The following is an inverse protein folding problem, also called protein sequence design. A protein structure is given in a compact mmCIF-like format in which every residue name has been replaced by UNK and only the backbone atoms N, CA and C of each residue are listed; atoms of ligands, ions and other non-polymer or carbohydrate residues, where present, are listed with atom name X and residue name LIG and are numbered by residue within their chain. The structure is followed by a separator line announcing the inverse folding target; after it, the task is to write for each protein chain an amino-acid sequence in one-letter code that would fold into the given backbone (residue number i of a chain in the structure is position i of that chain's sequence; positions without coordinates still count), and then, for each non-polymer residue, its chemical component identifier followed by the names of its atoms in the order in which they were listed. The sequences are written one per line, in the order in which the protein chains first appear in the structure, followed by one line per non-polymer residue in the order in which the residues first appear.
data_IF_978753963808
#
_entry.id   IF_978753963808
#
_cell.length_a   1.000
_cell.length_b   1.000
_cell.length_c   1.000
_cell.angle_alpha   90.00
_cell.angle_beta   90.00
_cell.angle_gamma   90.00
#
_symmetry.space_group_name_H-M   'P 1'
#
loop_
_entity.id
_entity.type
_entity.pdbx_description
1 polymer ?
#
# COMPACT_ATOMS: atom_id res chain seq x y z
N UNK A 1 -6.26 -17.08 -11.87
CA UNK A 1 -5.06 -16.06 -11.25
C UNK A 1 -5.91 -17.39 -9.45
N UNK A 2 -4.53 -17.48 -8.79
CA UNK A 2 -5.61 -18.21 -8.31
C UNK A 2 -6.00 -17.05 -6.67
N UNK A 3 -6.43 -16.99 -6.13
CA UNK A 3 -7.41 -15.99 -5.41
C UNK A 3 -6.67 -15.70 -4.12
N UNK A 4 -5.93 -16.73 -3.90
CA UNK A 4 -5.52 -17.22 -2.29
C UNK A 4 -4.45 -16.25 -2.19
N UNK A 5 -3.05 -16.01 -3.02
CA UNK A 5 -2.09 -15.63 -2.71
C UNK A 5 -2.13 -14.50 -1.94
N UNK A 6 -2.83 -13.03 -2.73
CA UNK A 6 -2.94 -12.03 -2.40
C UNK A 6 -3.91 -11.63 -1.31
N UNK A 7 -4.32 -12.55 -1.09
CA UNK A 7 -5.38 -12.59 0.00
C UNK A 7 -4.56 -12.70 1.60
N UNK A 8 -3.76 -14.05 1.35
CA UNK A 8 -2.67 -13.78 2.80
C UNK A 8 -1.73 -12.37 3.25
N UNK A 9 -1.62 -11.73 2.00
CA UNK A 9 -0.75 -9.85 1.99
C UNK A 9 -1.70 -9.14 2.75
N UNK A 10 -2.85 -9.44 2.13
CA UNK A 10 -4.22 -8.53 2.60
C UNK A 10 -4.69 -9.26 4.21
N UNK A 11 -4.43 -9.96 4.67
CA UNK A 11 -4.71 -10.80 6.08
C UNK A 11 -3.79 -9.77 6.53
N UNK A 12 -2.31 -10.24 6.43
CA UNK A 12 -1.15 -9.90 7.21
C UNK A 12 -1.01 -8.04 7.44
N UNK A 13 -1.28 -7.77 6.62
CA UNK A 13 -1.04 -6.51 6.48
C UNK A 13 -2.68 -5.79 7.42
N UNK A 14 -3.68 -6.18 7.22
CA UNK A 14 -4.74 -5.51 7.92
C UNK A 14 -4.60 -5.75 9.47
N UNK A 15 -3.91 -6.85 9.78
CA UNK A 15 -3.47 -7.19 11.31
C UNK A 15 -2.26 -6.55 11.40
N UNK A 16 -1.53 -6.11 11.17
CA UNK A 16 -0.76 -4.90 11.65
C UNK A 16 -0.83 -3.71 12.11
N UNK A 17 -1.79 -3.03 10.54
CA UNK A 17 -2.81 -2.01 10.69
C UNK A 17 -3.51 -2.09 12.08
N UNK A 18 -4.56 -3.54 12.75
CA UNK A 18 -5.29 -3.06 13.61
C UNK A 18 -4.44 -3.43 14.67
N UNK A 19 -3.50 -3.54 14.93
CA UNK A 19 -2.43 -3.75 16.41
C UNK A 19 -1.75 -2.59 16.26
N UNK A 20 -1.10 -2.01 15.29
CA UNK A 20 -0.49 -0.11 15.15
C UNK A 20 -1.80 0.55 15.87
N UNK A 21 -3.04 0.54 15.18
CA UNK A 21 -4.28 0.98 15.82
C UNK A 21 -4.53 1.09 17.14
N UNK A 22 -4.48 0.23 17.92
CA UNK A 22 -4.86 -0.69 19.28
C UNK A 22 -3.67 0.27 19.91
N UNK A 23 -2.13 0.36 19.63
CA UNK A 23 -1.07 0.37 19.95
C UNK A 23 -0.82 2.12 20.41
N UNK A 24 -1.60 2.69 19.23
CA UNK A 24 -1.80 4.40 18.82
C UNK A 24 -2.46 5.08 19.89
N UNK A 25 -4.22 4.25 20.33
CA UNK A 25 -4.75 4.65 21.00
C UNK A 25 -4.49 4.78 22.01
N UNK A 26 -3.78 3.31 22.74
CA UNK A 26 -3.43 3.29 24.20
C UNK A 26 -2.01 3.96 24.81
N UNK A 27 -1.33 4.26 23.66
CA UNK A 27 0.23 5.13 23.63
C UNK A 27 -0.98 6.87 23.70
N UNK A 28 -1.27 6.72 23.52
CA UNK A 28 -1.79 8.09 23.50
C UNK A 28 -3.24 8.67 24.89
N UNK A 29 -3.53 7.59 24.97
CA UNK A 29 -4.86 7.27 26.27
C UNK A 29 -3.94 6.96 27.56
N UNK A 30 -2.71 6.54 27.64
CA UNK A 30 -1.75 6.16 28.61
C UNK A 30 -1.79 8.20 29.26
N UNK A 31 -2.17 7.56 30.48
CA UNK A 31 -2.61 9.23 31.32
C UNK A 31 -1.22 9.40 31.93
N UNK A 32 -1.30 10.57 32.42
CA UNK A 32 -0.43 11.37 33.41
C UNK A 32 -0.61 10.55 34.38
N UNK A 33 0.91 11.38 35.74
CA UNK A 33 0.43 10.14 36.59
C UNK A 33 -0.62 10.33 37.75
N UNK A 34 -1.61 11.41 37.17
CA UNK A 34 -3.05 11.46 37.84
C UNK A 34 -4.08 10.88 37.01
N UNK A 35 -3.51 9.93 36.11
CA UNK A 35 -4.29 9.43 35.33
C UNK A 35 -5.45 10.26 34.44
N UNK A 36 -4.86 11.60 34.16
CA UNK A 36 -5.41 12.24 33.12
C UNK A 36 -5.43 12.21 31.50
N UNK A 37 -6.09 11.96 31.07
CA UNK A 37 -5.63 12.18 29.34
C UNK A 37 -5.62 13.26 28.24
N UNK A 38 -4.58 13.66 27.49
CA UNK A 38 -4.20 15.06 26.77
C UNK A 38 -5.57 15.12 25.59
N UNK A 39 -6.13 15.92 25.76
CA UNK A 39 -7.64 15.79 24.68
C UNK A 39 -6.65 16.16 23.01
N UNK A 40 -5.82 16.92 22.84
CA UNK A 40 -5.68 17.45 21.87
C UNK A 40 -4.14 16.68 21.29
N UNK A 41 -3.91 15.48 22.05
CA UNK A 41 -2.69 14.44 21.17
C UNK A 41 -3.99 12.96 20.32
N UNK A 42 -5.44 13.22 21.14
CA UNK A 42 -6.29 12.54 20.94
C UNK A 42 -7.14 13.14 19.52
N UNK A 43 -7.27 14.67 19.30
CA UNK A 43 -7.44 15.64 18.22
C UNK A 43 -6.47 15.01 17.27
N UNK A 44 -5.47 15.40 17.39
CA UNK A 44 -4.28 14.84 16.41
C UNK A 44 -4.28 13.62 16.13
N UNK A 45 -4.43 13.02 16.75
CA UNK A 45 -4.84 10.90 15.82
C UNK A 45 -6.07 11.33 15.39
N UNK A 46 -6.98 11.64 15.88
CA UNK A 46 -8.13 11.01 15.28
C UNK A 46 -9.19 12.11 14.43
N UNK A 47 -8.60 13.13 14.18
CA UNK A 47 -8.96 14.55 13.06
C UNK A 47 -8.25 14.48 12.69
N UNK A 48 -6.58 15.34 12.86
CA UNK A 48 -5.55 15.99 11.98
C UNK A 48 -5.16 14.47 10.76
N UNK A 49 -4.66 13.55 11.60
CA UNK A 49 -3.86 12.23 11.09
C UNK A 49 -4.81 11.62 9.89
N UNK A 50 -6.23 11.44 10.24
CA UNK A 50 -6.77 11.21 8.80
C UNK A 50 -7.36 12.28 7.40
N UNK A 51 -7.05 13.28 8.36
CA UNK A 51 -7.54 14.52 7.28
C UNK A 51 -6.09 14.74 6.82
N UNK A 52 -5.01 14.81 7.07
CA UNK A 52 -3.53 14.89 6.82
C UNK A 52 -3.43 13.66 5.31
N UNK A 53 -4.04 12.31 5.49
CA UNK A 53 -3.85 11.38 4.77
C UNK A 53 -4.50 11.06 3.32
N UNK A 54 -6.29 11.77 3.72
CA UNK A 54 -7.34 11.74 2.73
C UNK A 54 -6.41 13.34 1.36
N UNK A 55 -5.99 14.22 2.36
CA UNK A 55 -4.99 15.46 1.37
C UNK A 55 -4.22 14.83 0.50
N UNK A 56 -3.03 13.83 1.29
CA UNK A 56 -2.40 13.59 0.96
C UNK A 56 -2.84 12.38 -0.55
N UNK A 57 -3.45 11.84 0.19
CA UNK A 57 -4.20 10.91 -0.86
C UNK A 57 -4.88 12.03 -2.60
N UNK A 58 -5.61 13.15 -1.98
CA UNK A 58 -5.61 14.30 -3.20
C UNK A 58 -4.32 14.35 -3.80
N UNK A 59 -3.70 14.44 -3.23
CA UNK A 59 -1.90 15.46 -3.90
C UNK A 59 -1.65 14.51 -4.67
N UNK A 60 -1.58 13.49 -4.09
CA UNK A 60 -0.87 11.80 -5.10
C UNK A 60 -2.05 11.58 -6.31
N UNK A 61 -3.13 11.91 -6.22
CA UNK A 61 -3.82 11.56 -7.66
C UNK A 61 -4.15 12.71 -8.75
N UNK A 62 -3.51 13.55 -8.09
CA UNK A 62 -3.47 15.03 -8.91
C UNK A 62 -2.11 14.61 -9.83
N UNK A 63 -0.83 14.41 -9.25
CA UNK A 63 -0.04 14.32 -9.67
C UNK A 63 0.33 13.06 -11.31
N UNK A 64 -0.45 12.17 -10.89
CA UNK A 64 -0.52 10.88 -11.63
C UNK A 64 0.54 10.40 -12.04
N UNK A 65 1.94 10.75 -10.80
CA UNK A 65 3.08 10.12 -10.60
C UNK A 65 3.06 8.42 -10.35
N UNK A 66 3.14 7.55 -11.01
CA UNK A 66 2.99 6.28 -10.78
C UNK A 66 4.47 5.99 -9.80
N UNK A 67 5.39 6.35 -10.04
CA UNK A 67 6.66 6.49 -9.48
C UNK A 67 6.70 5.89 -7.68
N UNK A 68 5.72 6.39 -6.91
CA UNK A 68 5.50 5.90 -5.61
C UNK A 68 5.28 4.60 -5.46
N UNK A 69 4.31 4.14 -6.49
CA UNK A 69 3.99 2.58 -6.80
C UNK A 69 4.74 1.63 -7.35
N UNK A 70 6.02 2.60 -8.18
CA UNK A 70 7.35 1.09 -8.61
C UNK A 70 8.21 1.31 -7.16
N UNK A 71 8.25 2.66 -6.40
CA UNK A 71 9.62 2.10 -5.16
C UNK A 71 8.74 1.42 -4.54
N UNK A 72 7.95 1.09 -3.79
CA UNK A 72 7.19 0.08 -3.24
C UNK A 72 7.21 -1.04 -3.78
N UNK A 73 7.11 -1.45 -4.70
CA UNK A 73 6.57 -2.79 -5.73
C UNK A 73 8.26 -3.53 -5.27
N UNK A 74 9.55 -2.45 -5.75
CA UNK A 74 10.99 -3.02 -5.45
C UNK A 74 11.81 -2.57 -4.76
N UNK A 75 11.10 -2.51 -3.47
CA UNK A 75 11.57 -2.47 -1.62
C UNK A 75 12.23 -4.03 -1.26
N UNK A 76 13.05 -3.96 -1.08
CA UNK A 76 13.78 -5.11 -0.37
C UNK A 76 13.14 -5.95 0.71
N UNK A 77 12.19 -5.20 1.38
CA UNK A 77 11.41 -5.04 2.82
C UNK A 77 10.23 -6.58 2.42
N UNK A 78 9.71 -6.91 1.23
CA UNK A 78 8.41 -7.97 1.38
C UNK A 78 9.09 -9.33 0.88
N UNK A 79 8.67 -10.19 1.47
CA UNK A 79 8.83 -11.68 1.68
C UNK A 79 8.99 -11.93 0.20
N UNK A 80 9.79 -13.27 -0.97
CA UNK A 80 10.01 -13.12 -1.99
C UNK A 80 8.23 -13.59 -2.36
N UNK A 81 7.34 -14.76 -1.45
CA UNK A 81 6.28 -14.99 -1.92
C UNK A 81 5.27 -13.66 -2.35
N UNK A 82 5.29 -12.31 -1.71
CA UNK A 82 4.51 -11.45 -2.09
C UNK A 82 4.93 -10.47 -3.22
N UNK A 83 6.24 -10.88 -3.37
CA UNK A 83 6.77 -10.57 -5.35
C UNK A 83 6.45 -10.90 -6.15
N UNK A 84 5.65 -12.38 -6.03
CA UNK A 84 5.45 -13.01 -7.02
C UNK A 84 4.06 -12.65 -7.43
N UNK A 85 2.95 -12.55 -6.10
CA UNK A 85 1.70 -12.30 -5.99
C UNK A 85 1.53 -10.77 -6.81
N UNK A 86 2.27 -10.01 -6.40
CA UNK A 86 2.28 -8.53 -7.17
C UNK A 86 2.81 -8.56 -8.48
N UNK A 87 3.34 -9.08 -8.87
CA UNK A 87 3.41 -9.29 -10.27
C UNK A 87 2.72 -10.09 -10.98
N UNK A 88 1.96 -11.03 -10.62
CA UNK A 88 0.81 -11.52 -10.99
C UNK A 88 -0.27 -10.49 -11.36
N UNK A 89 -0.40 -9.82 -10.05
CA UNK A 89 -1.39 -8.46 -10.08
C UNK A 89 -1.06 -7.08 -11.32
N UNK A 90 0.21 -7.01 -11.18
CA UNK A 90 0.91 -6.18 -12.18
C UNK A 90 0.80 -6.22 -13.71
N UNK A 91 1.03 -8.05 -14.16
CA UNK A 91 0.96 -8.44 -15.31
C UNK A 91 -0.46 -8.23 -15.76
N UNK A 92 -1.26 -8.63 -14.85
CA UNK A 92 -2.72 -8.28 -15.10
C UNK A 92 -3.16 -6.74 -15.24
N UNK A 93 -2.96 -5.45 -15.28
CA UNK A 93 -2.75 -4.34 -14.31
C UNK A 93 -3.85 -3.96 -13.65
N UNK A 94 -3.70 -4.99 -12.74
CA UNK A 94 -4.59 -4.87 -11.38
C UNK A 94 -4.20 -4.17 -10.15
N UNK A 95 -2.80 -3.99 -10.54
CA UNK A 95 -1.73 -3.86 -9.29
C UNK A 95 -2.52 -2.21 -8.65
N UNK A 96 -2.34 -1.18 -9.46
CA UNK A 96 -2.96 0.27 -9.04
C UNK A 96 -4.05 0.41 -8.42
N UNK A 97 -5.11 -0.35 -8.60
CA UNK A 97 -6.64 -0.30 -8.23
C UNK A 97 -6.33 -1.40 -7.32
N UNK A 98 -5.46 -2.82 -6.90
CA UNK A 98 -5.58 -3.51 -6.10
C UNK A 98 -4.88 -2.50 -4.91
N UNK A 99 -3.65 -1.88 -5.16
CA UNK A 99 -2.82 -1.07 -3.99
C UNK A 99 -3.64 0.33 -3.75
N UNK A 100 -4.58 0.64 -4.67
CA UNK A 100 -5.79 1.95 -3.77
C UNK A 100 -5.98 0.87 -2.97
N UNK A 101 -7.37 0.01 -2.97
CA UNK A 101 -8.30 -0.43 -2.54
C UNK A 101 -7.79 -1.18 -0.86
N UNK A 102 -6.45 -1.77 -0.94
CA UNK A 102 -5.64 -2.34 -0.05
C UNK A 102 -5.33 -0.86 1.02
N UNK A 103 -4.43 0.10 0.60
CA UNK A 103 -4.25 1.12 0.83
C UNK A 103 -5.76 2.18 2.14
N UNK A 104 -6.90 2.33 1.54
CA UNK A 104 -7.63 2.69 1.81
C UNK A 104 -8.56 1.56 3.08
N UNK A 105 -8.45 -0.05 2.70
CA UNK A 105 -8.98 -0.91 3.62
C UNK A 105 -7.66 -1.06 4.93
N UNK A 106 -6.59 -0.79 4.78
CA UNK A 106 -5.68 -0.76 5.92
C UNK A 106 -5.68 0.57 7.26
N UNK A 107 -6.14 1.78 6.29
CA UNK A 107 -6.58 3.34 7.28
C UNK A 107 -7.68 3.14 7.83
N UNK A 108 -8.88 2.62 7.21
CA UNK A 108 -10.09 1.71 7.89
C UNK A 108 -10.14 0.82 8.92
N UNK A 109 -9.36 -0.16 8.65
CA UNK A 109 -9.12 -0.51 10.13
C UNK A 109 -8.13 -0.64 11.11
N UNK A 110 -6.92 0.78 11.00
CA UNK A 110 -6.56 1.32 11.77
C UNK A 110 -7.43 2.14 12.56
N UNK A 111 -8.20 3.04 12.09
CA UNK A 111 -9.43 3.56 12.72
C UNK A 111 -10.39 3.05 13.56
N UNK A 112 -10.80 1.93 12.76
CA UNK A 112 -11.71 1.38 13.31
C UNK A 112 -11.14 0.51 14.76
N UNK A 113 -9.79 0.26 14.57
CA UNK A 113 -9.09 -0.30 16.04
C UNK A 113 -8.92 0.35 17.13
N UNK A 114 -8.74 1.70 16.22
CA UNK A 114 -8.30 2.98 17.32
C UNK A 114 -9.61 3.58 18.00
N UNK A 115 -10.81 3.37 16.93
CA UNK A 115 -12.27 3.23 17.80
C UNK A 115 -12.35 2.15 19.12
N UNK A 116 -12.48 1.45 19.04
CA UNK A 116 -12.35 0.05 19.41
C UNK A 116 -11.73 0.50 20.76
N UNK A 117 -10.70 0.40 20.65
CA UNK A 117 -9.56 0.66 21.77
C UNK A 117 -10.04 1.54 22.96
N UNK A 118 -10.65 2.92 22.23
CA UNK A 118 -10.92 3.90 22.73
C UNK A 118 -12.78 3.68 23.66
N UNK A 119 -13.07 3.10 23.11
CA UNK A 119 -14.12 2.48 23.56
C UNK A 119 -14.25 1.67 24.69
N UNK A 120 -13.19 0.51 24.52
CA UNK A 120 -12.62 -0.39 25.53
C UNK A 120 -12.01 0.15 26.84
N UNK A 121 -11.23 1.42 26.63
CA UNK A 121 -10.77 1.99 27.32
C UNK A 121 -11.87 3.28 28.30
N UNK A 122 -12.73 3.37 27.22
CA UNK A 122 -14.14 4.13 28.51
C UNK A 122 -14.36 3.56 29.12
N UNK A 123 -15.00 2.03 28.72
CA UNK A 123 -15.93 0.77 29.39
C UNK A 123 -15.32 0.31 30.49
N UNK A 124 -14.06 0.52 30.41
CA UNK A 124 -12.91 -0.06 31.63
C UNK A 124 -12.32 1.05 32.93
N UNK A 125 -12.48 2.34 31.99
CA UNK A 125 -12.13 3.11 32.96
C UNK A 125 -12.60 4.52 33.01
N UNK A 126 -12.46 5.08 33.88
CA UNK A 126 -12.77 6.16 34.37
C UNK A 126 -11.80 7.80 33.93
N UNK A 127 -12.41 7.82 33.06
CA UNK A 127 -11.09 9.14 32.16
C UNK A 127 -11.86 10.31 32.47
N UNK A 128 -10.64 10.93 32.64
CA UNK A 128 -10.31 12.38 33.14
C UNK A 128 -9.96 13.34 31.95
N UNK A 129 -10.63 13.43 30.95
CA UNK A 129 -9.76 14.38 29.68
C UNK A 129 -9.47 15.87 29.82
N UNK A 130 -8.34 16.09 29.56
CA UNK A 130 -7.77 17.45 29.80
C UNK A 130 -6.96 18.00 28.65
N UNK A 131 -6.81 19.23 28.49
CA UNK A 131 -5.96 19.91 27.43
C UNK A 131 -5.16 20.01 27.69
N UNK A 132 -3.14 20.35 27.46
CA UNK A 132 -2.44 20.99 27.98
C UNK A 132 -1.59 22.04 26.84
N UNK A 133 -1.59 23.32 27.28
CA UNK A 133 -1.02 24.04 25.98
C UNK A 133 -0.07 25.07 26.58
N UNK A 134 1.45 25.38 26.62
CA UNK A 134 2.02 26.45 26.97
C UNK A 134 1.46 27.88 25.82
N UNK A 135 0.93 27.45 25.24
CA UNK A 135 0.87 29.04 24.10
C UNK A 135 -0.20 29.32 23.58
N UNK A 136 -1.14 28.50 24.13
CA UNK A 136 -2.72 28.37 23.39
C UNK A 136 -3.64 28.69 24.92
N UNK A 137 -4.25 29.81 24.73
CA UNK A 137 -5.48 30.04 25.65
C UNK A 137 -6.50 29.34 25.46
N UNK A 138 -7.84 29.23 25.92
CA UNK A 138 -8.94 28.62 25.69
C UNK A 138 -9.95 29.61 24.77
N UNK A 139 -9.23 30.70 24.20
CA UNK A 139 -10.51 31.41 23.44
C UNK A 139 -9.54 31.03 21.92
N UNK A 140 -8.69 30.73 22.47
CA UNK A 140 -7.89 29.96 20.65
C UNK A 140 -8.54 28.27 20.39
N UNK A 141 -8.04 27.30 21.54
CA UNK A 141 -8.72 26.30 20.85
C UNK A 141 -10.43 26.44 20.58
N UNK A 142 -11.52 27.08 21.54
CA UNK A 142 -12.50 27.17 21.14
C UNK A 142 -12.89 27.04 19.21
N UNK A 143 -12.63 27.97 18.61
CA UNK A 143 -12.79 28.27 17.39
C UNK A 143 -12.51 26.88 16.75
N UNK A 144 -11.21 26.38 17.20
CA UNK A 144 -10.69 25.60 16.57
C UNK A 144 -11.90 23.98 16.80
N UNK A 145 -12.08 24.02 17.70
CA UNK A 145 -12.56 22.31 18.19
C UNK A 145 -13.93 22.39 18.03
N UNK A 146 -14.65 24.00 17.78
CA UNK A 146 -16.19 24.72 16.89
C UNK A 146 -15.84 24.22 15.69
N UNK A 147 -14.96 24.59 14.81
CA UNK A 147 -14.55 24.19 13.11
C UNK A 147 -14.58 22.62 13.03
N UNK A 148 -14.04 21.57 13.83
CA UNK A 148 -14.32 19.95 13.91
C UNK A 148 -15.24 19.67 14.06
N UNK A 149 -16.25 20.54 15.11
CA UNK A 149 -17.87 20.10 15.10
C UNK A 149 -19.06 20.41 14.45
N UNK A 150 -18.32 21.34 13.58
CA UNK A 150 -19.57 21.58 12.38
C UNK A 150 -20.39 20.52 11.64
N UNK A 151 -19.65 19.45 11.79
CA UNK A 151 -20.43 18.27 10.55
C UNK A 151 -21.23 17.47 11.51
N UNK A 152 -21.14 17.83 12.81
CA UNK A 152 -22.39 17.27 13.67
C UNK A 152 -23.01 18.01 14.70
N UNK A 153 -22.95 19.38 14.00
CA UNK A 153 -23.91 19.99 15.10
C UNK A 153 -25.16 20.20 15.70
N UNK A 154 -26.04 18.78 15.28
CA UNK A 154 -26.94 18.21 15.67
C UNK A 154 -27.14 17.26 17.02
N UNK A 155 -25.81 17.03 17.13
CA UNK A 155 -25.80 16.35 18.29
C UNK A 155 -24.53 17.14 19.64
N UNK A 156 -25.89 17.71 20.23
CA UNK A 156 -25.53 18.88 21.08
C UNK A 156 -24.21 18.65 22.05
N UNK A 157 -24.51 17.35 22.73
CA UNK A 157 -23.83 16.56 23.61
C UNK A 157 -22.23 16.40 23.14
N UNK A 158 -22.18 16.36 22.11
CA UNK A 158 -20.92 16.44 21.31
C UNK A 158 -20.05 17.29 21.10
N UNK A 159 -20.76 18.50 21.35
CA UNK A 159 -20.47 20.07 21.01
C UNK A 159 -19.37 20.69 21.89
N UNK A 160 -18.14 21.21 21.68
CA UNK A 160 -17.51 21.98 22.47
C UNK A 160 -18.35 23.05 23.27
N UNK A 161 -17.82 23.16 24.56
CA UNK A 161 -18.41 24.10 25.49
C UNK A 161 -17.57 25.34 25.66
N UNK A 162 -17.44 26.22 24.93
CA UNK A 162 -16.55 27.34 25.96
C UNK A 162 -16.10 27.09 27.49
N UNK A 163 -17.17 27.16 28.25
CA UNK A 163 -16.88 26.89 29.91
C UNK A 163 -16.57 25.74 29.96
N UNK A 164 -16.41 24.51 29.69
CA UNK A 164 -16.26 23.25 29.36
C UNK A 164 -14.34 23.48 28.84
N UNK A 165 -14.04 23.86 27.93
CA UNK A 165 -12.74 23.82 27.61
C UNK A 165 -12.09 24.86 28.77
N UNK A 166 -12.26 25.79 29.26
CA UNK A 166 -12.00 26.94 30.13
C UNK A 166 -11.77 26.03 31.57
N UNK A 167 -12.52 25.08 32.01
CA UNK A 167 -12.47 24.33 33.48
C UNK A 167 -11.58 23.40 33.05
N UNK A 168 -11.32 22.73 31.86
CA UNK A 168 -10.29 21.44 31.45
C UNK A 168 -8.87 21.87 31.27
N UNK A 169 -8.63 23.00 30.82
CA UNK A 169 -7.80 23.12 30.58
C UNK A 169 -6.58 23.29 32.12
N UNK A 170 -5.48 22.39 32.37
CA UNK A 170 -4.82 22.09 33.09
C UNK A 170 -3.50 22.88 32.77
N UNK A 171 -3.07 24.15 33.23
CA UNK A 171 -2.05 25.00 33.07
C UNK A 171 -1.47 24.72 34.51
N UNK A 172 -0.22 25.04 34.42
CA UNK A 172 1.13 25.22 35.52
C UNK A 172 1.09 26.66 35.98
N UNK A 173 0.70 27.27 35.07
CA UNK A 173 0.64 28.84 35.36
C UNK A 173 -0.93 29.31 36.15
N UNK A 174 -1.58 28.81 35.78
CA UNK A 174 -3.16 29.29 36.24
C UNK A 174 -3.67 27.96 37.23
N UNK A 175 -3.74 28.16 38.40
CA UNK A 175 -4.07 27.71 39.66
C UNK A 175 -5.75 28.39 39.42
N UNK A 176 -6.68 27.31 38.40
CA UNK A 176 -8.11 27.84 38.23
C UNK A 176 -8.62 26.66 39.15
N UNK A 177 -9.05 26.60 40.72
CA UNK A 177 -9.36 25.70 41.61
C UNK A 177 -10.69 25.58 41.03
N UNK A 178 -11.07 25.38 40.22
CA UNK A 178 -12.87 24.70 39.68
C UNK A 178 -13.51 23.71 40.41
N UNK A 179 -14.36 23.62 41.75
CA UNK A 179 -14.67 22.55 42.20
C UNK A 179 -15.80 22.46 41.37
N UNK A 180 -16.19 20.82 40.63
CA UNK A 180 -17.03 20.55 39.85
C UNK A 180 -16.90 20.61 38.65
N UNK A 181 -15.83 20.04 37.91
CA UNK A 181 -15.33 19.79 36.15
C UNK A 181 -15.67 18.90 35.64
N UNK A 182 -16.53 18.57 34.94
CA UNK A 182 -17.04 17.39 34.28
C UNK A 182 -16.13 16.82 33.17
N UNK A 183 -15.00 16.51 33.52
CA UNK A 183 -13.96 16.32 32.85
C UNK A 183 -13.97 15.02 32.28
N UNK A 184 -15.59 14.43 32.18
CA UNK A 184 -15.71 12.94 31.24
C UNK A 184 -16.59 13.37 29.72
N UNK A 185 -16.93 14.97 29.92
CA UNK A 185 -18.11 15.42 28.84
C UNK A 185 -17.59 15.06 27.83
N UNK A 186 -15.86 14.82 26.94
CA UNK A 186 -14.70 15.00 25.88
C UNK A 186 -15.28 14.09 24.96
N UNK A 187 -15.36 12.25 25.26
CA UNK A 187 -15.62 11.70 25.10
C UNK A 187 -16.46 11.85 23.84
N UNK A 188 -17.65 12.21 23.84
CA UNK A 188 -18.67 12.36 22.83
C UNK A 188 -17.87 12.85 21.70
N UNK A 189 -17.60 13.94 21.74
CA UNK A 189 -17.06 14.98 20.85
C UNK A 189 -15.61 13.77 20.39
N UNK A 190 -14.91 13.11 21.19
CA UNK A 190 -13.97 12.71 20.38
C UNK A 190 -14.19 10.99 19.81
N UNK A 191 -15.57 10.71 19.92
CA UNK A 191 -16.37 9.30 19.70
C UNK A 191 -16.74 10.06 17.95
N UNK A 192 -17.82 11.03 18.37
CA UNK A 192 -18.04 11.89 17.02
C UNK A 192 -17.13 12.27 15.67
N UNK A 193 -15.61 12.61 16.33
CA UNK A 193 -14.69 13.36 15.50
C UNK A 193 -13.77 11.89 14.79
N UNK A 194 -14.19 10.93 15.55
CA UNK A 194 -13.09 9.54 15.02
C UNK A 194 -14.24 9.25 13.73
N UNK A 195 -15.49 8.58 14.01
CA UNK A 195 -16.37 8.19 13.26
C UNK A 195 -16.60 9.29 11.81
N UNK A 196 -16.40 10.41 11.90
CA UNK A 196 -16.48 11.21 10.95
C UNK A 196 -14.93 11.94 10.49
N UNK A 197 -14.56 11.85 10.77
CA UNK A 197 -13.16 12.25 10.39
C UNK A 197 -12.21 10.85 9.67
N UNK A 198 -12.51 9.53 10.82
CA UNK A 198 -11.52 8.72 10.36
C UNK A 198 -12.27 7.56 9.48
N UNK A 199 -13.80 7.03 10.26
CA UNK A 199 -14.18 5.97 9.65
C UNK A 199 -14.86 6.00 8.73
N UNK A 200 -16.10 7.35 8.84
CA UNK A 200 -16.86 7.79 7.69
C UNK A 200 -16.56 7.44 6.28
N UNK A 201 -15.41 8.46 6.17
CA UNK A 201 -14.68 8.58 4.58
C UNK A 201 -14.09 7.32 4.27
N UNK A 202 -13.12 6.82 5.20
CA UNK A 202 -12.51 5.51 4.35
C UNK A 202 -13.46 4.53 4.31
N UNK A 203 -14.49 4.31 4.78
CA UNK A 203 -15.74 3.40 4.64
C UNK A 203 -16.42 4.03 3.15
N UNK A 204 -16.75 4.78 2.65
CA UNK A 204 -17.19 5.15 1.63
C UNK A 204 -15.71 4.71 0.55
N UNK A 205 -14.76 5.11 0.79
CA UNK A 205 -13.34 5.34 -0.48
C UNK A 205 -13.36 3.18 -0.70
N UNK A 206 -13.39 2.80 0.76
CA UNK A 206 -13.56 1.15 0.67
C UNK A 206 -14.31 0.69 -0.08
N UNK A 207 -15.42 1.02 0.10
CA UNK A 207 -16.42 0.62 -1.13
C UNK A 207 -16.37 0.86 -2.43
N UNK A 208 -16.39 2.56 -2.39
CA UNK A 208 -15.52 2.84 -4.33
C UNK A 208 -14.82 1.72 -4.57
N UNK A 209 -13.46 2.05 -4.26
CA UNK A 209 -12.42 1.08 -4.47
C UNK A 209 -12.21 -0.28 -4.71
N UNK A 210 -13.19 -1.39 -4.14
CA UNK A 210 -13.89 -2.85 -3.80
C UNK A 210 -14.34 -2.57 -5.01
N UNK A 211 -15.32 -2.04 -5.40
CA UNK A 211 -15.97 -2.29 -6.38
C UNK A 211 -15.20 -2.28 -7.92
N UNK A 212 -14.00 -0.90 -7.61
CA UNK A 212 -13.65 -0.39 -9.06
C UNK A 212 -12.81 -2.17 -8.95
N UNK A 213 -12.12 -2.31 -8.09
CA UNK A 213 -11.45 -3.56 -8.40
C UNK A 213 -12.25 -4.72 -8.57
N UNK A 214 -13.07 -4.88 -8.27
CA UNK A 214 -13.82 -6.28 -8.53
C UNK A 214 -14.58 -6.34 -9.79
N UNK A 215 -14.71 -5.03 -10.54
CA UNK A 215 -15.43 -4.59 -11.88
C UNK A 215 -14.07 -5.06 -12.75
N UNK A 216 -13.08 -4.29 -12.31
CA UNK A 216 -12.05 -4.42 -13.13
C UNK A 216 -11.03 -5.69 -13.16
N UNK A 217 -11.51 -6.66 -12.04
CA UNK A 217 -11.13 -7.85 -12.13
C UNK A 217 -11.73 -9.04 -13.06
N UNK A 218 -12.87 -8.57 -12.94
CA UNK A 218 -13.91 -9.20 -14.20
C UNK A 218 -13.75 -9.19 -15.62
N UNK A 219 -13.53 -7.95 -15.81
CA UNK A 219 -13.25 -7.48 -16.89
C UNK A 219 -11.95 -8.23 -17.62
N UNK A 220 -11.01 -7.94 -16.75
CA UNK A 220 -9.84 -9.01 -16.81
C UNK A 220 -9.66 -10.43 -17.11
N UNK A 221 -10.60 -11.14 -16.56
CA UNK A 221 -11.45 -12.84 -16.67
C UNK A 221 -12.08 -12.69 -17.07
N UNK A 222 -12.72 -11.61 -18.57
CA UNK A 222 -13.54 -11.69 -19.51
C UNK A 222 -12.57 -11.55 -20.93
N UNK A 223 -11.83 -10.74 -20.70
CA UNK A 223 -10.86 -10.17 -21.71
C UNK A 223 -9.82 -10.85 -21.60
N UNK A 224 -9.24 -11.97 -20.66
CA UNK A 224 -8.32 -13.14 -20.08
C UNK A 224 -8.70 -13.76 -21.42
N UNK A 225 -8.00 -13.82 -23.08
CA UNK A 225 -8.30 -14.85 -23.56
C UNK A 225 -8.30 -15.71 -23.44
N UNK A 226 -8.33 -16.60 -24.50
CA UNK A 226 -7.76 -17.88 -24.39
C UNK A 226 -6.36 -18.29 -25.27
N UNK A 227 -5.81 -17.03 -24.67
CA UNK A 227 -4.51 -16.92 -25.30
C UNK A 227 -3.23 -17.43 -24.67
N UNK A 228 -3.71 -18.56 -23.49
CA UNK A 228 -3.44 -19.53 -22.99
C UNK A 228 -3.54 -20.91 -24.26
N UNK A 229 -4.27 -20.23 -25.82
CA UNK A 229 -3.21 -20.68 -26.79
C UNK A 229 -1.76 -20.96 -26.88
N UNK A 230 -1.36 -22.00 -25.87
CA UNK A 230 -0.12 -22.50 -25.95
C UNK A 230 0.77 -21.20 -26.91
N UNK A 231 1.96 -20.96 -25.86
CA UNK A 231 3.18 -20.84 -26.71
C UNK A 231 3.87 -21.66 -26.79
N UNK A 232 2.82 -22.93 -27.91
CA UNK A 232 3.36 -23.96 -28.68
C UNK A 232 4.20 -22.97 -29.68
N UNK A 233 5.41 -23.56 -29.59
CA UNK A 233 6.38 -23.35 -30.56
C UNK A 233 5.70 -23.78 -31.71
N UNK A 234 4.64 -23.31 -33.08
CA UNK A 234 4.17 -23.77 -33.92
C UNK A 234 5.27 -24.28 -35.03
N UNK A 235 5.89 -25.51 -34.57
CA UNK A 235 6.83 -25.95 -35.72
C UNK A 235 5.96 -26.08 -37.16
N UNK A 236 6.63 -25.35 -38.03
CA UNK A 236 6.15 -25.14 -39.11
C UNK A 236 6.18 -25.90 -39.96
N UNK A 237 4.62 -26.11 -40.32
CA UNK A 237 3.95 -27.54 -41.38
C UNK A 237 4.76 -27.88 -42.11
N UNK A 238 5.58 -27.21 -42.73
CA UNK A 238 6.69 -27.23 -43.98
C UNK A 238 7.75 -26.42 -43.51
N UNK A 239 9.40 -27.83 -42.90
CA UNK A 239 10.05 -26.55 -42.99
C UNK A 239 11.00 -26.32 -44.39
N UNK A 240 10.52 -25.14 -44.52
CA UNK A 240 10.77 -24.10 -45.70
C UNK A 240 12.20 -23.65 -44.97
N UNK A 241 13.22 -24.17 -45.46
CA UNK A 241 14.65 -23.74 -45.07
C UNK A 241 14.72 -22.32 -45.65
N UNK A 242 15.24 -21.09 -45.09
CA UNK A 242 15.07 -19.99 -45.49
C UNK A 242 16.08 -19.75 -47.00
N UNK A 243 15.87 -19.44 -48.08
CA UNK A 243 16.71 -19.03 -49.33
C UNK A 243 18.22 -19.06 -49.03
N UNK A 244 19.45 -19.62 -48.90
CA UNK A 244 20.41 -19.20 -48.38
C UNK A 244 21.04 -18.07 -49.59
N UNK A 245 20.53 -16.73 -48.49
CA UNK A 245 21.06 -15.59 -49.41
C UNK A 245 23.07 -15.69 -49.27
N UNK A 246 22.89 -15.84 -50.58
CA UNK A 246 24.27 -15.64 -50.90
C UNK A 246 25.25 -13.96 -50.97
N UNK A 247 24.82 -13.81 -49.35
CA UNK A 247 24.98 -12.10 -49.70
C UNK A 247 27.08 -12.65 -49.16
N UNK A 248 27.90 -12.91 -50.33
CA UNK A 248 29.16 -13.07 -50.53
C UNK A 248 29.73 -12.76 -48.93
N UNK A 249 30.09 -14.45 -48.57
CA UNK A 249 30.68 -14.51 -47.11
C UNK A 249 32.05 -13.95 -47.29
N UNK A 250 32.54 -13.43 -46.27
CA UNK A 250 34.02 -12.72 -46.51
C UNK A 250 34.87 -13.92 -46.71
N UNK A 251 36.06 -13.96 -47.33
CA UNK A 251 36.76 -15.17 -47.71
C UNK A 251 37.83 -15.72 -46.40
N UNK A 252 37.80 -14.60 -45.26
CA UNK A 252 38.31 -14.96 -43.55
C UNK A 252 37.04 -15.27 -43.03
N UNK A 253 36.37 -16.64 -42.77
CA UNK A 253 35.30 -16.46 -41.44
C UNK A 253 35.97 -17.86 -40.51
N UNK A 254 35.31 -17.83 -39.21
CA UNK A 254 35.59 -18.41 -38.46
C UNK A 254 34.70 -19.26 -38.24
N UNK A 255 34.70 -20.74 -38.09
CA UNK A 255 33.58 -21.76 -37.87
C UNK A 255 33.68 -21.82 -36.49
N UNK A 256 32.23 -21.17 -35.81
CA UNK A 256 31.99 -21.36 -34.29
C UNK A 256 31.36 -22.20 -34.12
N UNK A 257 31.17 -24.00 -34.09
CA UNK A 257 30.20 -24.75 -33.78
C UNK A 257 29.60 -24.75 -32.16
N UNK A 258 28.11 -24.78 -32.02
CA UNK A 258 28.00 -24.58 -30.86
C UNK A 258 26.98 -25.83 -30.36
N UNK A 259 26.70 -27.08 -31.44
CA UNK A 259 27.02 -28.15 -30.97
C UNK A 259 28.08 -29.10 -31.80
N UNK A 260 28.36 -30.40 -31.61
CA UNK A 260 29.33 -30.84 -32.56
C UNK A 260 28.75 -31.13 -33.50
N UNK A 261 28.90 -30.61 -34.79
CA UNK A 261 28.01 -31.03 -35.95
C UNK A 261 28.18 -31.94 -36.71
N UNK A 262 27.58 -33.13 -37.35
CA UNK A 262 28.07 -34.29 -38.11
C UNK A 262 28.82 -34.07 -39.01
N UNK A 263 29.96 -34.80 -39.16
CA UNK A 263 31.17 -34.70 -40.43
C UNK A 263 30.70 -34.25 -41.80
N UNK A 264 29.74 -34.67 -42.36
CA UNK A 264 29.22 -34.82 -43.24
C UNK A 264 28.46 -33.33 -43.53
N UNK A 265 27.60 -32.69 -43.25
CA UNK A 265 27.22 -31.44 -42.63
C UNK A 265 28.42 -30.84 -42.96
N UNK A 266 29.64 -30.97 -41.90
CA UNK A 266 31.06 -29.79 -42.38
C UNK A 266 31.03 -30.00 -43.66
N UNK A 267 31.71 -31.21 -44.10
CA UNK A 267 31.85 -31.58 -45.38
C UNK A 267 31.34 -30.80 -46.25
N UNK A 268 29.62 -30.38 -46.10
CA UNK A 268 28.80 -30.04 -46.98
C UNK A 268 28.93 -28.47 -46.97
N UNK A 269 29.26 -27.56 -46.05
CA UNK A 269 29.59 -26.58 -45.87
C UNK A 269 31.12 -26.19 -45.95
N UNK A 270 31.90 -26.56 -45.67
CA UNK A 270 33.33 -26.12 -46.30
C UNK A 270 33.12 -26.44 -47.96
N UNK A 271 32.27 -27.60 -48.53
CA UNK A 271 32.75 -27.02 -49.92
C UNK A 271 31.76 -26.18 -50.33
N UNK A 272 30.76 -25.96 -50.14
CA UNK A 272 30.35 -24.67 -50.36
C UNK A 272 30.85 -23.38 -50.06
N UNK A 273 31.26 -22.64 -49.41
CA UNK A 273 31.90 -21.80 -48.23
C UNK A 273 33.58 -21.69 -48.25
N UNK A 274 33.72 -22.66 -48.54
CA UNK A 274 35.78 -22.48 -48.45
C UNK A 274 36.18 -23.63 -47.14
N UNK A 275 37.11 -23.63 -47.08
CA UNK A 275 37.60 -24.09 -45.47
C UNK A 275 38.18 -22.70 -44.74
N UNK A 276 37.78 -23.01 -43.22
CA UNK A 276 37.73 -21.91 -42.14
C UNK A 276 39.16 -21.65 -42.14
N UNK A 277 39.66 -20.71 -41.17
CA UNK A 277 40.64 -20.28 -41.15
C UNK A 277 40.51 -21.00 -39.56
N UNK A 278 39.61 -21.11 -38.82
CA UNK A 278 39.89 -21.65 -37.71
C UNK A 278 38.54 -22.22 -37.30
N UNK A 279 38.38 -22.96 -36.51
CA UNK A 279 37.20 -24.22 -36.04
C UNK A 279 37.05 -24.08 -34.34
N UNK A 280 36.14 -23.41 -34.02
CA UNK A 280 35.80 -23.36 -32.09
C UNK A 280 34.90 -24.45 -32.21
N UNK A 281 34.74 -25.71 -31.25
CA UNK A 281 33.55 -26.20 -31.02
C UNK A 281 33.46 -25.46 -29.79
N UNK A 282 32.41 -24.69 -29.31
CA UNK A 282 31.73 -24.06 -28.06
C UNK A 282 30.79 -25.18 -27.84
N UNK A 283 30.90 -25.52 -26.39
CA UNK A 283 29.87 -26.57 -25.94
C UNK A 283 29.86 -27.40 -24.65
N UNK A 284 29.66 -28.62 -24.00
CA UNK A 284 29.89 -28.60 -23.10
C UNK A 284 31.05 -29.67 -22.89
N UNK A 285 31.53 -29.93 -23.72
CA UNK A 285 32.41 -30.75 -23.90
C UNK A 285 33.82 -30.25 -24.83
N UNK A 286 34.12 -29.08 -24.59
CA UNK A 286 35.20 -28.29 -25.68
C UNK A 286 36.60 -28.78 -25.07
N UNK A 287 37.00 -29.86 -25.58
CA UNK A 287 38.53 -30.16 -25.29
C UNK A 287 38.84 -29.27 -26.77
N UNK A 288 39.84 -28.50 -26.20
CA UNK A 288 40.78 -27.54 -27.28
C UNK A 288 41.67 -28.62 -27.70
N UNK A 289 41.82 -29.28 -29.08
CA UNK A 289 42.23 -29.74 -29.63
C UNK A 289 43.22 -28.79 -30.49
N UNK A 290 44.45 -28.22 -29.68
CA UNK A 290 45.47 -27.65 -30.73
C UNK A 290 46.46 -28.71 -30.94
N UNK A 291 46.53 -28.28 -32.44
CA UNK A 291 47.62 -28.70 -33.33
C UNK A 291 48.54 -27.51 -33.29
#
# INVERSE_FOLDING_TARGET
MSNKSYGYISWTLSLVFFILGIISTLSVVSGDSSGRVNLLYLVLLYVLLPLFSLIMLIVLSITKSSSWFNIFSQSSIWPRRWHESLLELKRAGLLSPWLFFQSQKLLLIFNASCLLSFLMVLLFNDLSFVWRSTLLLPEHVFPMLSAIALPWTFIESAQPVYQLIASTQDSRLSQSVTANVDYGSWWQFLMAAQITYGVLPRLLLVSIAKYRFHRQLLQSQLEAPQHLSTLINRQPDQTQLASIVDSGLPTNFTLVQWTLLPNELLTKVCQQVGLPQQQFVTGCHATIEQE
#
